data_IF_218531471155
#
_entry.id   IF_218531471155
#
_cell.length_a   1.000
_cell.length_b   1.000
_cell.length_c   1.000
_cell.angle_alpha   90.00
_cell.angle_beta   90.00
_cell.angle_gamma   90.00
#
_symmetry.space_group_name_H-M   'P 1'
#
loop_
_entity.id
_entity.type
_entity.pdbx_description
1 polymer ?
#
# COMPACT_ATOMS: atom_id res chain seq x y z
N UNK A 1 -11.34 2.71 -2.94
CA UNK A 1 -11.68 2.41 -3.40
C UNK A 1 -13.23 3.42 -3.34
N UNK A 2 -13.76 4.54 -2.77
CA UNK A 2 -14.38 5.00 -2.03
C UNK A 2 -14.59 6.25 -3.00
N UNK A 3 -13.31 6.53 -4.13
CA UNK A 3 -13.23 7.82 -5.04
C UNK A 3 -14.03 6.86 -6.91
N UNK A 4 -13.35 6.02 -7.05
CA UNK A 4 -13.65 5.36 -8.45
C UNK A 4 -14.97 4.11 -7.96
N UNK A 5 -14.81 3.16 -7.08
CA UNK A 5 -15.38 1.94 -7.18
C UNK A 5 -16.73 2.28 -6.31
N UNK A 6 -16.75 3.12 -5.12
CA UNK A 6 -17.76 3.23 -4.09
C UNK A 6 -18.64 1.34 -3.73
N UNK A 7 -19.71 1.61 -4.10
CA UNK A 7 -20.51 0.33 -3.74
C UNK A 7 -20.52 -0.48 -4.90
N UNK A 8 -19.76 -0.42 -5.68
CA UNK A 8 -19.39 -1.17 -7.50
C UNK A 8 -18.48 -2.06 -7.26
N UNK A 9 -18.04 -2.84 -6.27
CA UNK A 9 -17.26 -3.85 -5.95
C UNK A 9 -18.29 -5.33 -6.71
N UNK A 10 -19.34 -5.73 -6.37
CA UNK A 10 -20.31 -6.70 -7.02
C UNK A 10 -20.95 -6.14 -8.56
N UNK A 11 -20.61 -5.19 -8.89
CA UNK A 11 -21.47 -5.26 -10.13
C UNK A 11 -20.51 -5.07 -11.28
N UNK A 12 -20.59 -6.10 -11.84
CA UNK A 12 -19.90 -6.92 -12.80
C UNK A 12 -19.74 -6.29 -14.56
N UNK A 13 -20.90 -5.70 -14.47
CA UNK A 13 -21.07 -4.97 -15.72
C UNK A 13 -19.96 -3.35 -15.69
N UNK A 14 -20.27 -3.22 -14.34
CA UNK A 14 -18.98 -1.65 -13.76
C UNK A 14 -17.81 -2.37 -14.02
N UNK A 15 -17.55 -3.00 -13.60
CA UNK A 15 -16.23 -4.08 -14.07
C UNK A 15 -15.36 -3.76 -15.18
N UNK A 16 -16.27 -4.74 -15.60
CA UNK A 16 -16.02 -5.11 -17.39
C UNK A 16 -16.21 -3.81 -18.12
N UNK A 17 -16.73 -2.68 -17.74
CA UNK A 17 -15.93 -1.28 -18.31
C UNK A 17 -14.85 -1.11 -18.56
N UNK A 18 -14.57 -1.19 -16.88
CA UNK A 18 -13.27 -0.75 -16.36
C UNK A 18 -11.77 -1.60 -16.93
N UNK A 19 -12.51 -2.77 -16.80
CA UNK A 19 -11.45 -3.58 -17.43
C UNK A 19 -11.36 -3.33 -19.29
N UNK A 20 -11.88 -3.58 -20.07
CA UNK A 20 -12.44 -2.84 -21.25
C UNK A 20 -11.38 -1.38 -21.52
N UNK A 21 -11.62 -0.99 -20.72
CA UNK A 21 -10.98 0.67 -20.55
C UNK A 21 -9.52 0.28 -20.42
N UNK A 22 -9.35 -0.36 -19.36
CA UNK A 22 -7.75 -0.56 -19.42
C UNK A 22 -7.15 -0.80 -20.39
N UNK A 23 -7.94 -2.01 -21.13
CA UNK A 23 -7.39 -2.71 -22.06
C UNK A 23 -7.26 -2.27 -23.23
N UNK A 24 -8.25 -1.46 -24.13
CA UNK A 24 -8.48 -0.71 -24.62
C UNK A 24 -7.08 0.54 -24.73
N UNK A 25 -6.45 1.22 -23.52
CA UNK A 25 -5.24 1.93 -23.69
C UNK A 25 -3.92 1.34 -22.92
N UNK A 26 -3.93 0.15 -23.33
CA UNK A 26 -2.79 -0.47 -22.95
C UNK A 26 -2.20 -0.87 -21.22
N UNK A 27 -3.07 -0.46 -20.47
CA UNK A 27 -2.86 -0.17 -19.53
C UNK A 27 -2.99 -1.65 -18.74
N UNK A 28 -2.51 -2.06 -17.55
CA UNK A 28 -2.40 -2.99 -16.68
C UNK A 28 -3.01 -2.70 -15.26
N UNK A 29 -4.10 -3.22 -15.05
CA UNK A 29 -4.77 -2.96 -13.23
C UNK A 29 -3.55 -3.73 -12.51
N UNK A 30 -3.10 -2.97 -11.60
CA UNK A 30 -2.10 -3.90 -10.47
C UNK A 30 -2.81 -4.50 -9.56
N UNK A 31 -3.56 -3.60 -8.50
CA UNK A 31 -4.11 -3.56 -7.55
C UNK A 31 -5.12 -2.24 -7.28
N UNK A 32 -5.93 -2.81 -6.22
CA UNK A 32 -6.55 -2.24 -5.71
C UNK A 32 -6.96 -1.59 -4.74
N UNK A 33 -7.03 -0.40 -3.95
CA UNK A 33 -6.64 0.29 -2.51
C UNK A 33 -8.03 -0.25 -1.66
N UNK A 34 -8.01 -0.60 -0.50
CA UNK A 34 -9.01 -0.41 0.08
C UNK A 34 -8.80 -0.12 1.13
N UNK A 35 -9.97 0.95 1.57
CA UNK A 35 -9.78 2.20 2.29
C UNK A 35 -11.37 1.21 2.86
N UNK A 36 -12.05 2.27 4.49
CA UNK A 36 -13.11 2.23 4.81
C UNK A 36 -14.07 0.75 5.24
N UNK A 37 -13.65 -0.21 5.28
CA UNK A 37 -14.08 -1.88 5.08
C UNK A 37 -13.99 -2.46 6.83
N UNK A 38 -13.56 -1.30 7.52
CA UNK A 38 -13.29 -1.44 8.95
C UNK A 38 -11.95 -1.88 9.72
N UNK A 39 -11.04 -2.11 11.11
CA UNK A 39 -9.86 -2.62 11.01
C UNK A 39 -10.01 -4.10 10.92
N UNK A 40 -8.91 -4.31 10.45
CA UNK A 40 -8.14 -5.54 10.28
C UNK A 40 -7.84 -6.04 12.06
N UNK A 41 -7.36 -5.01 12.70
CA UNK A 41 -6.73 -5.73 13.80
C UNK A 41 -7.36 -5.07 14.64
N UNK A 42 -8.70 -5.18 14.54
CA UNK A 42 -9.72 -5.00 15.35
C UNK A 42 -9.99 -5.87 17.34
N UNK A 43 -10.04 -4.91 18.15
CA UNK A 43 -9.88 -5.54 19.58
C UNK A 43 -10.55 -6.78 19.60
N UNK A 44 -12.08 -6.63 19.80
CA UNK A 44 -12.90 -7.16 19.25
C UNK A 44 -12.86 -8.41 18.22
N UNK A 45 -12.90 -9.60 18.49
CA UNK A 45 -12.85 -10.90 17.36
C UNK A 45 -14.09 -10.66 16.41
N UNK A 46 -15.57 -10.62 16.62
CA UNK A 46 -16.30 -10.17 15.98
C UNK A 46 -16.25 -9.08 14.92
N UNK A 47 -15.87 -7.80 15.40
CA UNK A 47 -15.38 -6.91 14.35
C UNK A 47 -14.84 -6.80 13.57
N UNK A 48 -13.51 -7.31 14.13
CA UNK A 48 -12.53 -8.05 13.54
C UNK A 48 -12.92 -8.87 11.81
N UNK A 49 -13.07 -9.49 12.62
CA UNK A 49 -14.04 -11.05 11.35
C UNK A 49 -14.93 -10.35 10.38
N UNK A 50 -15.66 -9.54 10.95
CA UNK A 50 -16.43 -8.75 10.03
C UNK A 50 -15.77 -7.54 9.07
N UNK A 51 -14.61 -7.05 9.65
CA UNK A 51 -13.74 -6.60 8.52
C UNK A 51 -13.34 -7.28 7.54
N UNK A 52 -13.01 -8.74 7.70
CA UNK A 52 -11.94 -9.50 7.26
C UNK A 52 -12.87 -9.85 5.95
N UNK A 53 -14.33 -10.51 6.46
CA UNK A 53 -15.58 -10.29 5.25
C UNK A 53 -16.18 -9.48 4.35
N UNK A 54 -15.80 -7.82 4.88
CA UNK A 54 -16.25 -6.55 4.14
C UNK A 54 -15.47 -6.62 3.01
N UNK A 55 -13.61 -7.31 3.07
CA UNK A 55 -13.12 -7.28 1.80
C UNK A 55 -12.84 -8.20 1.32
N UNK A 56 -13.44 -8.91 1.36
CA UNK A 56 -13.70 -10.01 0.20
C UNK A 56 -14.16 -9.66 -1.04
N UNK A 57 -15.41 -8.83 -1.08
CA UNK A 57 -15.80 -8.85 -2.75
C UNK A 57 -14.71 -7.67 -3.09
N UNK A 58 -13.66 -7.01 -2.43
CA UNK A 58 -12.71 -6.07 -3.23
C UNK A 58 -12.09 -6.81 -3.81
N UNK A 59 -11.61 -8.19 -2.99
CA UNK A 59 -10.63 -9.50 -3.53
C UNK A 59 -11.02 -9.92 -4.98
N UNK A 60 -12.08 -10.22 -5.09
CA UNK A 60 -13.31 -10.74 -5.71
C UNK A 60 -13.01 -9.52 -7.02
N UNK A 61 -13.15 -8.50 -6.84
CA UNK A 61 -13.71 -7.47 -7.90
C UNK A 61 -11.62 -7.25 -8.41
N UNK A 62 -10.32 -7.42 -7.15
CA UNK A 62 -9.63 -7.46 -7.64
C UNK A 62 -8.97 -8.40 -8.77
N UNK A 63 -9.44 -9.29 -8.47
CA UNK A 63 -9.32 -11.01 -9.61
C UNK A 63 -10.25 -10.47 -10.96
N UNK A 64 -11.17 -10.22 -10.73
CA UNK A 64 -11.81 -9.89 -12.06
C UNK A 64 -11.31 -8.87 -12.74
N UNK A 65 -10.54 -7.90 -12.50
CA UNK A 65 -10.10 -7.07 -12.61
C UNK A 65 -8.12 -7.59 -13.50
N UNK A 66 -8.00 -8.41 -13.09
CA UNK A 66 -6.32 -9.12 -13.42
C UNK A 66 -5.44 -8.44 -12.45
N UNK A 67 -5.92 -8.27 -11.30
CA UNK A 67 -5.07 -7.25 -10.38
C UNK A 67 -4.14 -8.42 -9.82
N UNK A 68 -2.83 -7.94 -9.18
CA UNK A 68 -1.99 -8.99 -8.61
C UNK A 68 -2.05 -8.88 -7.17
N UNK A 69 -2.67 -7.86 -6.71
CA UNK A 69 -3.05 -7.42 -5.40
C UNK A 69 -3.71 -6.64 -5.02
N UNK A 70 -4.67 -6.81 -3.36
CA UNK A 70 -5.61 -6.14 -2.90
C UNK A 70 -4.29 -5.45 -1.69
N UNK A 71 -4.47 -3.97 -1.51
CA UNK A 71 -3.94 -2.77 -0.24
C UNK A 71 -5.07 -2.75 0.05
N UNK A 72 -4.83 -2.99 1.89
CA UNK A 72 -5.00 -3.27 2.68
C UNK A 72 -4.40 -2.10 3.98
N UNK A 73 -5.14 -1.45 5.21
CA UNK A 73 -4.76 -0.94 6.29
C UNK A 73 -4.33 -1.99 7.73
N UNK A 74 -2.90 -1.99 7.72
CA UNK A 74 -3.18 -2.43 9.40
C UNK A 74 -3.88 -1.82 10.56
N UNK A 75 -4.89 -0.89 10.19
CA UNK A 75 -5.38 -0.18 11.24
C UNK A 75 -5.85 -1.13 12.39
N UNK A 76 -5.32 -1.00 13.71
CA UNK A 76 -5.76 -1.38 15.36
C UNK A 76 -6.91 -0.40 16.20
N UNK A 77 -7.77 -1.05 16.97
CA UNK A 77 -8.60 -0.11 17.91
C UNK A 77 -8.17 -0.69 19.51
N UNK A 78 -8.76 -0.19 19.72
CA UNK A 78 -8.67 -0.63 21.71
C UNK A 78 -7.21 -0.21 21.96
N UNK A 79 -7.22 -0.49 23.55
CA UNK A 79 -6.33 -0.54 24.25
C UNK A 79 -5.12 -1.71 24.48
N UNK A 80 -3.98 -1.56 24.25
CA UNK A 80 -3.01 -2.72 24.03
C UNK A 80 -1.84 -2.32 24.12
N UNK A 81 -0.59 -3.20 24.38
CA UNK A 81 0.38 -3.06 24.07
C UNK A 81 0.90 -3.26 22.63
N UNK A 82 2.53 -2.37 22.08
CA UNK A 82 2.65 -2.60 20.74
C UNK A 82 2.38 -3.78 19.66
N UNK A 83 2.86 -5.15 20.90
CA UNK A 83 2.93 -6.20 20.54
C UNK A 83 1.65 -7.35 20.37
N UNK A 84 0.67 -6.83 21.66
CA UNK A 84 -0.63 -7.30 21.56
C UNK A 84 -1.76 -6.80 19.73
N UNK A 85 -1.31 -5.33 20.16
CA UNK A 85 -1.82 -4.67 18.39
C UNK A 85 -1.31 -5.50 17.06
N UNK A 86 0.22 -6.02 17.35
CA UNK A 86 0.57 -6.33 16.45
C UNK A 86 -0.21 -8.14 15.83
N UNK A 87 -0.07 -8.74 16.92
CA UNK A 87 -0.68 -10.13 17.07
C UNK A 87 -2.28 -9.79 16.53
N UNK A 88 -3.41 -8.60 16.94
CA UNK A 88 -4.63 -8.41 16.53
C UNK A 88 -4.54 -8.19 15.07
N UNK A 89 -3.56 -7.39 14.46
CA UNK A 89 -3.41 -6.93 13.05
C UNK A 89 -2.85 -8.13 12.31
N UNK A 90 -2.14 -8.96 12.91
CA UNK A 90 -1.98 -10.53 12.28
C UNK A 90 -2.79 -11.20 12.00
N UNK A 91 -3.80 -11.42 12.89
CA UNK A 91 -4.87 -12.25 12.90
C UNK A 91 -5.93 -12.01 11.69
N UNK A 92 -6.24 -10.82 11.62
CA UNK A 92 -7.06 -10.29 10.19
C UNK A 92 -6.67 -10.19 9.61
N UNK A 93 -5.12 -10.22 9.07
CA UNK A 93 -4.44 -9.84 8.12
C UNK A 93 -4.46 -11.48 7.36
N UNK A 94 -3.87 -12.30 8.53
CA UNK A 94 -3.45 -14.10 8.08
C UNK A 94 -4.87 -14.56 7.11
N UNK A 95 -6.09 -13.86 8.23
CA UNK A 95 -7.38 -14.93 7.84
C UNK A 95 -7.74 -13.74 6.23
N UNK A 96 -7.77 -12.74 6.02
CA UNK A 96 -7.77 -12.10 4.73
C UNK A 96 -7.14 -12.74 3.47
N UNK A 97 -5.74 -13.05 4.13
CA UNK A 97 -4.40 -13.40 3.05
C UNK A 97 -4.90 -15.04 2.76
N UNK A 98 -5.37 -15.90 3.74
CA UNK A 98 -5.73 -16.91 3.42
C UNK A 98 -7.51 -16.93 2.19
N UNK A 99 -8.06 -15.63 2.45
CA UNK A 99 -9.02 -15.47 1.36
C UNK A 99 -8.42 -15.32 -0.21
N UNK A 100 -7.16 -14.44 -0.07
CA UNK A 100 -6.69 -13.95 -1.04
C UNK A 100 -6.15 -15.30 -2.03
N UNK A 101 -5.42 -15.94 -1.13
CA UNK A 101 -4.42 -17.09 -1.90
C UNK A 101 -5.38 -18.10 -2.73
N UNK A 102 -6.71 -18.17 -2.21
CA UNK A 102 -7.56 -19.19 -2.96
C UNK A 102 -7.88 -18.38 -4.37
N UNK A 103 -7.85 -16.97 -4.23
CA UNK A 103 -8.02 -16.11 -5.79
C UNK A 103 -6.68 -15.97 -6.60
N UNK A 104 -5.59 -16.46 -6.10
CA UNK A 104 -4.40 -16.15 -6.30
C UNK A 104 -3.84 -14.94 -6.37
N UNK A 105 -3.92 -13.68 -5.17
CA UNK A 105 -3.45 -12.42 -5.28
C UNK A 105 -2.87 -12.11 -3.63
N UNK A 106 -2.28 -11.68 -3.69
CA UNK A 106 -1.38 -10.71 -2.45
C UNK A 106 -2.32 -9.83 -1.69
N UNK A 107 -2.20 -10.09 -0.40
CA UNK A 107 -2.79 -9.05 0.68
C UNK A 107 -1.32 -8.09 0.89
N UNK A 108 -1.52 -6.74 0.53
CA UNK A 108 -0.43 -6.16 1.01
C UNK A 108 -0.61 -5.01 1.79
N UNK A 109 -0.50 -4.58 2.77
CA UNK A 109 -0.05 -3.41 3.38
C UNK A 109 0.67 -2.18 3.72
N UNK A 110 0.19 -1.02 3.68
CA UNK A 110 0.69 0.08 3.28
C UNK A 110 0.81 1.04 4.69
N UNK A 111 1.75 1.05 4.78
CA UNK A 111 2.76 2.14 5.98
C UNK A 111 1.70 3.36 5.78
N UNK A 112 0.57 3.40 6.22
CA UNK A 112 -0.38 4.66 6.52
C UNK A 112 -0.84 5.09 7.69
N UNK A 113 -0.35 5.81 8.51
CA UNK A 113 -0.96 6.47 10.09
C UNK A 113 -0.67 5.53 11.27
N UNK A 114 -0.28 5.75 11.92
CA UNK A 114 -0.78 5.76 13.59
C UNK A 114 0.69 4.20 13.50
N UNK A 115 0.41 3.17 13.94
CA UNK A 115 1.46 2.50 14.25
C UNK A 115 1.79 1.53 12.94
N UNK A 116 1.10 1.39 11.87
CA UNK A 116 1.75 1.39 10.81
C UNK A 116 2.52 1.80 9.96
N UNK A 117 2.59 3.08 10.38
CA UNK A 117 3.87 4.09 9.75
C UNK A 117 5.21 4.14 10.72
N UNK A 118 4.84 2.67 11.65
CA UNK A 118 6.31 2.39 11.85
C UNK A 118 6.96 1.11 11.27
N UNK A 119 8.20 1.12 10.86
CA UNK A 119 8.47 0.34 10.03
C UNK A 119 8.64 -0.75 11.16
N UNK A 120 9.29 -0.86 11.52
CA UNK A 120 9.58 -2.23 13.01
C UNK A 120 8.36 -2.72 13.27
N UNK A 121 7.42 -2.31 13.61
CA UNK A 121 5.60 -2.11 13.91
C UNK A 121 5.31 -3.58 13.22
N UNK A 122 5.22 -3.40 11.29
CA UNK A 122 4.78 -3.17 10.40
C UNK A 122 5.44 -4.52 9.84
N UNK A 123 6.76 -4.39 10.06
CA UNK A 123 7.59 -5.97 9.62
C UNK A 123 7.41 -6.59 10.84
N UNK A 124 7.41 -6.67 11.87
CA UNK A 124 6.77 -7.38 13.02
C UNK A 124 5.31 -7.96 12.68
N UNK A 125 4.37 -7.75 12.54
CA UNK A 125 2.93 -8.15 11.60
C UNK A 125 3.30 -8.92 10.60
N UNK A 126 4.06 -8.74 9.87
CA UNK A 126 4.57 -9.63 8.72
C UNK A 126 5.00 -10.95 8.85
N UNK A 127 6.10 -10.78 10.15
CA UNK A 127 6.85 -12.03 10.50
C UNK A 127 5.84 -12.92 11.65
N UNK A 128 4.89 -12.23 12.10
CA UNK A 128 3.64 -12.81 12.77
C UNK A 128 2.91 -13.60 11.33
N UNK A 129 2.27 -13.18 10.41
CA UNK A 129 1.57 -13.30 9.41
C UNK A 129 2.02 -14.28 8.69
N UNK A 130 3.54 -14.29 8.35
CA UNK A 130 4.37 -15.52 7.93
C UNK A 130 3.52 -16.48 6.93
N UNK A 131 2.93 -15.46 5.75
CA UNK A 131 2.19 -16.30 4.73
C UNK A 131 2.87 -15.29 2.92
N UNK A 132 3.03 -16.01 2.20
CA UNK A 132 4.10 -15.80 1.48
C UNK A 132 3.21 -14.74 0.33
N UNK A 133 2.04 -14.93 0.38
CA UNK A 133 1.27 -13.75 -0.21
C UNK A 133 0.44 -12.44 0.51
N UNK A 134 1.02 -12.74 1.62
CA UNK A 134 0.99 -11.19 2.51
C UNK A 134 2.57 -10.42 2.61
N UNK A 135 2.30 -9.00 2.38
CA UNK A 135 3.11 -8.26 2.30
C UNK A 135 3.55 -6.92 2.81
N UNK A 136 4.08 -6.10 2.12
CA UNK A 136 3.95 -4.72 1.97
C UNK A 136 3.68 -3.85 1.08
N UNK A 137 3.15 -2.41 1.12
CA UNK A 137 3.26 -1.71 0.26
C UNK A 137 3.89 -0.44 0.37
N UNK A 138 5.53 -0.38 0.27
CA UNK A 138 6.08 0.72 1.29
C UNK A 138 5.89 2.08 0.55
N UNK A 139 5.34 2.96 1.18
CA UNK A 139 5.35 4.23 0.56
C UNK A 139 5.99 5.05 1.57
N UNK A 140 6.63 6.22 0.67
CA UNK A 140 8.15 6.70 0.70
C UNK A 140 7.35 7.60 2.12
N UNK A 141 6.34 8.38 1.84
CA UNK A 141 5.92 9.46 2.87
C UNK A 141 5.38 9.13 4.08
N UNK A 142 4.43 8.02 4.41
CA UNK A 142 3.57 7.48 5.43
C UNK A 142 4.00 7.30 6.61
N UNK A 143 5.31 8.16 7.45
CA UNK A 143 6.03 7.90 8.44
C UNK A 143 5.10 8.48 9.60
N UNK A 144 4.30 9.32 9.60
CA UNK A 144 3.32 9.82 10.67
C UNK A 144 3.35 8.95 11.88
N UNK A 145 4.04 8.87 12.73
CA UNK A 145 3.28 7.67 14.11
C UNK A 145 2.31 8.05 14.64
N UNK A 146 1.87 9.42 15.12
CA UNK A 146 0.76 10.34 15.68
C UNK A 146 1.66 11.10 16.52
N UNK A 147 0.53 12.11 17.43
CA UNK A 147 1.39 13.36 18.23
C UNK A 147 2.70 13.82 17.65
N UNK A 148 2.29 14.19 16.40
CA UNK A 148 3.51 14.75 15.31
C UNK A 148 4.85 14.56 15.45
N UNK A 149 4.69 12.78 15.69
CA UNK A 149 6.28 12.52 15.80
C UNK A 149 5.97 11.42 14.47
N UNK A 150 7.31 11.44 14.06
CA UNK A 150 7.83 10.77 12.32
C UNK A 150 8.89 9.81 12.77
N UNK A 151 8.30 8.46 12.17
CA UNK A 151 9.86 7.51 11.77
C UNK A 151 10.26 7.99 10.80
N UNK A 152 11.42 7.46 11.29
CA UNK A 152 12.34 7.65 9.75
C UNK A 152 12.10 6.42 8.86
N UNK A 153 11.84 7.38 7.35
CA UNK A 153 11.31 7.03 6.51
C UNK A 153 12.05 6.17 5.90
N UNK A 154 13.49 6.14 5.36
CA UNK A 154 14.61 5.42 5.18
C UNK A 154 14.80 4.31 5.98
N UNK A 155 14.90 4.50 6.98
CA UNK A 155 14.60 3.18 8.03
C UNK A 155 13.86 2.46 7.82
N UNK A 156 12.60 3.08 7.75
CA UNK A 156 11.16 2.19 7.62
C UNK A 156 10.99 1.49 6.40
N UNK A 157 11.22 2.27 5.50
CA UNK A 157 11.05 1.17 4.11
C UNK A 157 12.10 0.26 3.88
N UNK A 158 13.47 0.26 4.61
CA UNK A 158 14.52 -0.59 4.77
C UNK A 158 14.08 -1.50 5.05
N UNK A 159 13.23 -2.14 6.51
CA UNK A 159 12.64 -2.44 7.26
C UNK A 159 11.44 -3.42 6.35
N UNK A 160 10.61 -2.83 5.86
CA UNK A 160 9.58 -2.94 5.02
C UNK A 160 9.77 -3.62 3.72
N UNK A 161 10.84 -3.77 2.97
CA UNK A 161 11.28 -4.04 1.42
C UNK A 161 11.37 -5.54 1.76
N UNK A 162 11.69 -6.11 2.66
CA UNK A 162 12.02 -7.60 2.73
C UNK A 162 10.43 -8.34 2.10
N UNK A 163 9.48 -7.64 2.48
CA UNK A 163 8.09 -7.91 2.65
C UNK A 163 7.46 -6.99 1.44
N UNK A 164 7.98 -6.47 0.61
CA UNK A 164 7.05 -5.33 -0.24
C UNK A 164 7.06 -6.24 -1.50
N UNK A 165 5.86 -6.37 -1.83
CA UNK A 165 5.29 -6.98 -3.33
C UNK A 165 4.98 -5.47 -4.07
N UNK A 166 4.56 -4.43 -3.60
CA UNK A 166 4.68 -3.10 -4.53
C UNK A 166 5.48 -2.24 -3.92
N UNK A 167 5.42 -0.64 -4.22
CA UNK A 167 5.99 -0.03 -3.60
C UNK A 167 5.27 1.19 -3.81
N UNK A 168 5.13 2.63 -3.37
CA UNK A 168 4.43 3.56 -3.22
C UNK A 168 5.69 4.94 -3.58
N UNK A 169 5.84 5.81 -4.62
CA UNK A 169 6.47 6.38 -4.45
C UNK A 169 5.82 7.44 -4.00
N UNK A 170 5.69 8.50 -2.88
CA UNK A 170 4.73 9.23 -2.06
C UNK A 170 5.36 10.73 -2.67
N UNK A 171 5.10 11.39 -3.33
CA UNK A 171 5.77 12.95 -3.36
C UNK A 171 4.87 14.03 -3.05
N UNK A 172 4.78 15.47 -3.01
CA UNK A 172 3.89 16.42 -2.69
C UNK A 172 4.96 17.89 -3.09
N UNK A 173 6.17 18.20 -2.99
CA UNK A 173 6.66 19.26 -3.90
C UNK A 173 8.38 18.96 -4.31
N UNK A 174 8.06 20.03 -5.40
CA UNK A 174 9.54 19.46 -5.97
C UNK A 174 10.10 21.29 -5.66
N UNK A 175 11.11 20.59 -5.67
CA UNK A 175 12.75 22.34 -6.01
C UNK A 175 12.82 22.71 -7.59
N UNK A 176 13.52 23.60 -7.44
CA UNK A 176 13.53 24.17 -8.83
C UNK A 176 14.30 23.46 -9.87
N UNK A 177 14.91 22.04 -8.70
CA UNK A 177 16.10 20.97 -10.19
C UNK A 177 14.78 20.04 -10.11
N UNK A 178 13.80 19.92 -10.23
CA UNK A 178 12.99 18.63 -10.04
C UNK A 178 12.84 17.96 -8.86
N UNK A 179 13.87 17.86 -7.57
CA UNK A 179 14.20 17.03 -6.90
C UNK A 179 12.21 17.09 -5.44
N UNK A 180 12.36 15.97 -5.13
CA UNK A 180 11.26 16.21 -3.95
C UNK A 180 11.73 16.51 -2.73
N UNK A 181 10.87 17.50 -2.36
CA UNK A 181 11.46 18.19 -0.88
C UNK A 181 11.46 17.20 0.17
N UNK A 182 10.96 16.71 0.34
CA UNK A 182 10.89 15.88 1.40
C UNK A 182 11.09 14.70 1.72
N UNK A 183 11.43 13.98 0.67
CA UNK A 183 11.88 12.62 0.70
C UNK A 183 13.55 13.21 -0.77
N UNK A 184 14.63 12.67 -0.55
CA UNK A 184 15.54 12.09 -1.25
C UNK A 184 15.21 10.89 -1.69
N UNK A 185 14.69 10.93 -3.22
CA UNK A 185 14.68 9.97 -4.04
C UNK A 185 15.82 9.35 -4.32
N UNK A 186 16.60 9.58 -4.50
CA UNK A 186 18.10 8.67 -5.06
C UNK A 186 18.13 7.75 -3.75
N UNK A 187 18.46 8.32 -2.35
CA UNK A 187 18.21 7.16 -1.24
C UNK A 187 17.37 6.59 -1.21
N UNK A 188 15.91 6.73 -1.46
CA UNK A 188 15.09 5.88 -1.16
C UNK A 188 15.18 4.66 -2.26
N UNK A 189 15.50 5.11 -3.93
CA UNK A 189 15.47 3.97 -5.00
C UNK A 189 16.56 2.96 -4.67
N UNK A 190 17.85 3.95 -3.77
CA UNK A 190 18.70 3.30 -3.58
C UNK A 190 18.93 2.17 -2.66
N UNK A 191 17.34 2.22 -1.60
CA UNK A 191 17.12 1.23 -0.63
C UNK A 191 16.25 0.36 -1.07
N UNK A 192 15.51 0.61 -2.55
CA UNK A 192 14.18 -0.21 -3.01
C UNK A 192 15.27 -1.30 -3.73
N UNK A 193 16.22 -0.89 -4.48
CA UNK A 193 16.78 -1.76 -5.72
C UNK A 193 17.73 -2.14 -4.73
N UNK A 194 18.80 -2.09 -3.90
CA UNK A 194 19.23 -2.98 -2.99
C UNK A 194 18.68 -4.56 -2.19
N UNK A 195 17.26 -3.97 -1.58
CA UNK A 195 16.39 -4.77 -1.65
C UNK A 195 15.91 -5.83 -2.77
N UNK A 196 16.70 -5.85 -3.61
CA UNK A 196 16.54 -6.78 -5.45
C UNK A 196 14.91 -6.39 -5.64
N UNK A 197 14.26 -5.25 -5.41
CA UNK A 197 12.89 -5.17 -6.17
C UNK A 197 13.34 -5.16 -7.43
N UNK A 198 12.09 -5.52 -7.97
CA UNK A 198 11.97 -5.93 -9.59
C UNK A 198 10.41 -5.28 -9.76
N UNK A 199 9.52 -5.06 -9.30
CA UNK A 199 8.73 -4.25 -9.54
C UNK A 199 7.77 -2.97 -9.96
N UNK A 200 6.51 -3.28 -10.27
CA UNK A 200 6.52 -1.15 -10.17
C UNK A 200 6.33 -0.38 -9.23
N UNK A 201 7.18 0.61 -9.47
CA UNK A 201 7.19 1.85 -8.64
C UNK A 201 5.66 2.81 -8.83
N UNK A 202 4.31 2.47 -8.32
CA UNK A 202 3.83 3.95 -7.72
C UNK A 202 3.81 4.93 -7.87
N UNK A 203 3.26 5.87 -8.59
CA UNK A 203 3.04 7.50 -8.36
C UNK A 203 2.13 7.88 -7.56
N UNK A 204 2.18 8.51 -6.83
CA UNK A 204 1.18 8.82 -6.00
C UNK A 204 1.74 10.41 -5.37
N UNK A 205 0.77 11.19 -5.90
CA UNK A 205 1.53 12.61 -5.62
C UNK A 205 -0.13 13.12 -4.90
N UNK A 206 0.52 13.96 -3.91
CA UNK A 206 -0.20 14.28 -2.32
C UNK A 206 0.08 16.12 -2.48
N UNK A 207 1.03 16.74 -3.05
CA UNK A 207 1.36 17.79 -3.57
C UNK A 207 -0.12 19.02 -3.42
N UNK A 208 -0.18 20.36 -3.03
CA UNK A 208 -1.25 21.06 -3.10
C UNK A 208 -0.24 22.16 -4.33
N UNK A 209 0.86 22.45 -4.68
CA UNK A 209 1.82 23.71 -5.18
C UNK A 209 1.31 23.54 -6.75
N UNK A 210 1.07 22.46 -7.10
CA UNK A 210 0.78 22.40 -8.47
C UNK A 210 -0.83 21.39 -8.66
N UNK A 211 -1.40 21.19 -10.23
CA UNK A 211 -2.37 20.42 -10.07
C UNK A 211 -1.89 18.87 -10.24
N UNK A 212 -2.88 17.68 -9.78
CA UNK A 212 -2.44 16.59 -9.30
C UNK A 212 -1.57 15.73 -10.85
N UNK A 213 -1.87 16.17 -12.33
CA UNK A 213 -1.01 16.00 -13.25
C UNK A 213 -0.16 16.28 -13.53
N UNK A 214 0.11 17.70 -13.20
CA UNK A 214 1.42 18.22 -13.04
C UNK A 214 2.22 17.42 -12.09
N UNK A 215 1.54 17.41 -11.08
CA UNK A 215 2.81 16.41 -9.70
C UNK A 215 2.87 15.11 -10.12
N UNK A 216 2.13 14.57 -10.71
CA UNK A 216 2.29 12.91 -11.13
C UNK A 216 3.37 12.98 -12.15
N UNK A 217 3.41 14.18 -13.30
CA UNK A 217 4.49 13.92 -14.36
C UNK A 217 5.99 14.46 -13.47
N UNK A 218 5.68 15.18 -12.77
CA UNK A 218 7.24 16.20 -12.38
C UNK A 218 7.52 14.27 -11.13
N UNK A 219 6.85 13.96 -10.68
CA UNK A 219 7.45 12.45 -9.85
C UNK A 219 8.01 11.28 -10.70
N UNK A 220 6.76 11.23 -11.94
CA UNK A 220 7.75 10.00 -13.25
C UNK A 220 8.65 10.75 -14.03
N UNK A 221 9.39 12.09 -13.87
CA UNK A 221 10.64 12.62 -14.65
C UNK A 221 11.43 12.31 -13.27
N UNK A 222 11.24 12.71 -11.95
CA UNK A 222 11.75 12.30 -10.86
C UNK A 222 12.57 10.61 -10.93
N UNK A 223 11.64 9.83 -10.94
CA UNK A 223 11.78 8.58 -11.07
C UNK A 223 12.59 8.17 -12.09
N UNK A 224 12.59 8.37 -13.17
CA UNK A 224 13.29 8.07 -14.37
C UNK A 224 14.36 8.83 -14.53
N UNK A 225 14.74 9.82 -14.11
CA UNK A 225 15.95 10.54 -13.76
C UNK A 225 17.19 9.33 -12.67
N UNK A 226 16.41 9.47 -11.79
CA UNK A 226 16.92 8.63 -10.91
C UNK A 226 17.04 7.26 -11.10
N UNK A 227 16.11 6.68 -11.70
CA UNK A 227 16.69 5.21 -12.78
C UNK A 227 18.02 5.06 -13.71
N UNK A 228 18.20 6.18 -14.60
CA UNK A 228 19.10 6.38 -15.32
C UNK A 228 20.39 7.17 -14.44
N UNK A 229 20.30 7.56 -13.24
CA UNK A 229 21.56 7.87 -12.59
C UNK A 229 21.77 6.14 -11.90
N UNK A 230 20.96 5.54 -11.58
CA UNK A 230 21.08 4.13 -10.54
C UNK A 230 21.39 2.87 -11.55
N UNK A 231 21.40 2.97 -12.92
CA UNK A 231 21.56 1.86 -13.43
C UNK A 231 22.61 1.22 -14.27
#
# INVERSE_FOLDING_TARGET
VNQFFKDKANDEAYLGQLKSRAADHGVKSLLIMVDGEGSLGHGGTAERNKAVLNHHKWADAAKFLGCHSIRVNAATTGNGSFEEKQKLAADGLRSLSEYGAKLGLNVIVENHGGLSSNGAWLAGVMKIVNLPNCGTLPDFGNFNVGDGKWYDRYQGVTELMPFAKAVSAKSHEFDEKGDEVRTDYRRMMSIVLAAGYHGYVGIEYEGSKVDAYTGIKKTKQLLETVRDELS
#
